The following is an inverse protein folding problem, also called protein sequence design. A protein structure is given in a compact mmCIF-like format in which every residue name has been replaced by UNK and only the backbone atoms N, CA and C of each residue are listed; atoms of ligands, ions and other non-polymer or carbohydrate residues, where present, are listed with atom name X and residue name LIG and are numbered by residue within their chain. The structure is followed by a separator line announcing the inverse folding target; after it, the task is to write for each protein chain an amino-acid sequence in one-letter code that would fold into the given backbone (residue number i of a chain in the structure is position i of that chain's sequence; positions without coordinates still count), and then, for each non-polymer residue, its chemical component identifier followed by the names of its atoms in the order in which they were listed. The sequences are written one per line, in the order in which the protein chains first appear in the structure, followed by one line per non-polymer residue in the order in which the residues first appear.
data_IF_099380529878
#
_entry.id   IF_099380529878
#
_cell.length_a   1.000
_cell.length_b   1.000
_cell.length_c   1.000
_cell.angle_alpha   90.00
_cell.angle_beta   90.00
_cell.angle_gamma   90.00
#
_symmetry.space_group_name_H-M   'P 1'
#
loop_
_entity.id
_entity.type
_entity.pdbx_description
1 polymer ?
#
# COMPACT_ATOMS: atom_id res chain seq x y z
N UNK A 1 -48.25 -82.33 -77.88
CA UNK A 1 -46.58 -81.99 -77.41
C UNK A 1 -47.07 -80.90 -78.54
N UNK A 2 -47.31 -79.77 -77.87
CA UNK A 2 -47.42 -78.05 -78.64
C UNK A 2 -46.90 -77.05 -77.29
N UNK A 3 -46.60 -77.02 -76.26
CA UNK A 3 -45.94 -76.44 -75.57
C UNK A 3 -44.29 -76.01 -75.61
N UNK A 4 -43.69 -76.85 -76.65
CA UNK A 4 -42.35 -76.92 -76.47
C UNK A 4 -41.38 -76.18 -77.31
N UNK A 5 -42.35 -75.50 -78.43
CA UNK A 5 -42.06 -74.69 -79.40
C UNK A 5 -41.79 -73.15 -78.93
N UNK A 6 -42.90 -72.79 -78.24
CA UNK A 6 -42.70 -71.27 -77.67
C UNK A 6 -41.84 -70.93 -76.76
N UNK A 7 -41.69 -72.04 -76.08
CA UNK A 7 -40.30 -72.22 -74.83
C UNK A 7 -39.00 -71.26 -75.21
N UNK A 8 -38.67 -71.77 -76.63
CA UNK A 8 -37.28 -71.81 -77.21
C UNK A 8 -36.81 -70.13 -77.65
N UNK A 9 -37.92 -69.53 -77.91
CA UNK A 9 -37.80 -68.25 -78.55
C UNK A 9 -37.66 -66.84 -77.99
N UNK A 10 -38.73 -67.60 -76.48
CA UNK A 10 -38.46 -66.47 -75.48
C UNK A 10 -37.29 -66.44 -74.59
N UNK A 11 -36.24 -67.24 -74.52
CA UNK A 11 -35.09 -67.67 -73.81
C UNK A 11 -33.97 -66.50 -74.74
N UNK A 12 -34.46 -66.45 -75.83
CA UNK A 12 -32.75 -65.71 -76.61
C UNK A 12 -32.99 -64.22 -76.52
N UNK A 13 -33.91 -63.18 -75.69
CA UNK A 13 -34.01 -62.00 -76.21
C UNK A 13 -33.76 -61.36 -74.46
N UNK A 14 -33.03 -61.85 -73.32
CA UNK A 14 -32.85 -61.18 -72.33
C UNK A 14 -31.33 -61.80 -71.41
N UNK A 15 -30.37 -61.33 -72.63
CA UNK A 15 -29.05 -60.98 -72.44
C UNK A 15 -28.86 -59.35 -72.44
N UNK A 16 -28.58 -58.40 -70.84
CA UNK A 16 -27.95 -57.46 -70.98
C UNK A 16 -26.58 -57.19 -71.07
N UNK A 17 -26.21 -55.82 -71.85
CA UNK A 17 -24.76 -55.61 -72.67
C UNK A 17 -23.88 -55.57 -71.06
N UNK A 18 -22.60 -56.02 -71.07
CA UNK A 18 -22.00 -56.02 -70.20
C UNK A 18 -21.08 -54.40 -69.99
N UNK A 19 -21.41 -53.21 -69.45
CA UNK A 19 -20.43 -52.17 -68.82
C UNK A 19 -19.59 -52.50 -68.57
N UNK A 20 -17.89 -52.51 -68.43
CA UNK A 20 -16.55 -52.09 -67.58
C UNK A 20 -16.34 -50.86 -67.08
N UNK A 21 -16.58 -50.79 -65.91
CA UNK A 21 -15.96 -49.18 -65.23
C UNK A 21 -14.67 -49.57 -64.48
N UNK A 22 -13.48 -48.48 -64.78
CA UNK A 22 -12.30 -48.61 -63.94
C UNK A 22 -12.09 -47.94 -63.12
N UNK A 23 -11.52 -48.25 -61.75
CA UNK A 23 -11.17 -47.55 -60.52
C UNK A 23 -9.41 -47.41 -59.99
N UNK A 24 -9.47 -46.19 -60.20
CA UNK A 24 -7.85 -46.31 -59.37
C UNK A 24 -7.64 -45.75 -58.57
N UNK A 25 -6.13 -46.66 -57.96
CA UNK A 25 -6.13 -46.70 -56.59
C UNK A 25 -4.55 -46.16 -56.37
N UNK A 26 -4.53 -45.53 -55.41
CA UNK A 26 -3.73 -44.77 -54.46
C UNK A 26 -2.33 -45.58 -55.02
N UNK A 27 -2.71 -46.92 -54.63
CA UNK A 27 -0.56 -47.99 -54.85
C UNK A 27 -0.68 -47.86 -56.11
N UNK A 28 -1.19 -47.52 -57.01
CA UNK A 28 -1.29 -47.46 -58.82
C UNK A 28 -1.55 -48.91 -59.57
N UNK A 29 -3.07 -49.64 -58.51
CA UNK A 29 -3.28 -50.47 -59.78
C UNK A 29 -4.97 -49.90 -59.89
N UNK A 30 -4.74 -50.61 -61.33
CA UNK A 30 -6.65 -50.15 -61.81
C UNK A 30 -7.29 -51.50 -62.02
N UNK A 31 -8.14 -51.23 -61.35
CA UNK A 31 -9.13 -52.43 -61.09
C UNK A 31 -10.55 -52.20 -62.26
N UNK A 32 -10.94 -52.92 -63.29
CA UNK A 32 -11.81 -52.89 -64.19
C UNK A 32 -12.80 -53.59 -63.75
N UNK A 33 -13.86 -53.16 -64.01
CA UNK A 33 -15.40 -53.71 -63.19
C UNK A 33 -16.26 -52.64 -63.01
N UNK A 34 -17.55 -53.77 -62.65
CA UNK A 34 -18.37 -53.09 -62.69
C UNK A 34 -18.91 -52.85 -60.70
N UNK A 35 -19.19 -51.23 -60.77
CA UNK A 35 -19.57 -51.00 -59.80
C UNK A 35 -20.85 -51.59 -59.30
N UNK A 36 -20.86 -52.31 -58.37
CA UNK A 36 -22.36 -52.84 -57.64
C UNK A 36 -22.80 -51.87 -56.78
N UNK A 37 -21.75 -51.39 -55.64
CA UNK A 37 -22.56 -51.18 -54.40
C UNK A 37 -21.59 -49.72 -54.02
N UNK A 38 -21.94 -48.91 -53.36
CA UNK A 38 -21.21 -47.58 -52.59
C UNK A 38 -21.59 -47.52 -51.46
N UNK A 39 -21.01 -47.35 -50.81
CA UNK A 39 -20.96 -47.10 -49.09
C UNK A 39 -20.33 -45.97 -48.72
N UNK A 40 -20.41 -44.98 -47.54
CA UNK A 40 -19.71 -43.94 -46.92
C UNK A 40 -18.17 -44.42 -46.72
N UNK A 41 -17.86 -45.17 -46.84
CA UNK A 41 -16.80 -46.09 -46.14
C UNK A 41 -15.61 -46.44 -47.33
N UNK A 42 -16.12 -46.91 -48.59
CA UNK A 42 -16.05 -48.20 -49.83
C UNK A 42 -17.04 -48.16 -50.52
N UNK A 43 -16.52 -48.76 -51.71
CA UNK A 43 -16.84 -48.91 -53.50
C UNK A 43 -16.72 -50.39 -53.41
N UNK A 44 -17.68 -51.58 -53.46
CA UNK A 44 -17.56 -52.18 -54.26
C UNK A 44 -18.15 -52.56 -55.71
N UNK A 45 -16.23 -53.36 -55.96
CA UNK A 45 -16.66 -53.60 -57.45
C UNK A 45 -16.41 -55.22 -57.90
N UNK A 46 -17.30 -55.27 -58.94
CA UNK A 46 -17.31 -56.89 -59.16
C UNK A 46 -16.07 -56.99 -60.44
N UNK A 47 -15.28 -58.12 -59.95
CA UNK A 47 -14.28 -58.18 -61.32
C UNK A 47 -14.54 -59.55 -61.68
N UNK A 48 -13.55 -59.81 -62.98
CA UNK A 48 -13.39 -60.85 -63.43
C UNK A 48 -13.31 -61.89 -62.33
N UNK A 49 -12.44 -61.81 -61.20
CA UNK A 49 -12.10 -62.65 -60.19
C UNK A 49 -12.56 -62.80 -59.01
N UNK A 50 -13.92 -62.08 -58.78
CA UNK A 50 -15.06 -62.13 -57.89
C UNK A 50 -15.13 -60.65 -57.44
N UNK A 51 -16.18 -60.43 -56.46
CA UNK A 51 -16.64 -59.36 -55.98
C UNK A 51 -15.43 -58.73 -54.54
N UNK A 52 -14.62 -57.47 -54.72
CA UNK A 52 -14.07 -56.76 -54.14
C UNK A 52 -14.19 -55.43 -53.66
N UNK A 53 -14.24 -55.50 -52.07
CA UNK A 53 -14.50 -53.81 -51.35
C UNK A 53 -13.68 -53.39 -51.47
N UNK A 54 -13.59 -51.82 -51.84
CA UNK A 54 -12.14 -51.35 -51.63
C UNK A 54 -12.65 -49.96 -50.66
N UNK A 55 -11.53 -49.88 -49.73
CA UNK A 55 -11.95 -48.47 -48.97
C UNK A 55 -12.07 -47.19 -50.12
N UNK A 56 -12.97 -45.87 -49.91
CA UNK A 56 -12.45 -44.69 -50.42
C UNK A 56 -11.29 -44.09 -50.43
N UNK A 57 -10.49 -44.52 -48.81
CA UNK A 57 -9.01 -43.97 -48.42
C UNK A 57 -8.22 -44.24 -49.24
N UNK A 58 -8.55 -45.41 -50.40
CA UNK A 58 -7.43 -46.18 -50.70
C UNK A 58 -7.78 -45.78 -52.78
N UNK A 59 -8.89 -45.36 -52.90
CA UNK A 59 -9.08 -44.80 -54.09
C UNK A 59 -8.36 -43.61 -54.45
N UNK A 60 -7.96 -43.22 -55.61
CA UNK A 60 -7.14 -42.12 -55.68
C UNK A 60 -8.44 -41.27 -57.00
N UNK A 61 -9.13 -41.79 -57.66
CA UNK A 61 -10.15 -41.25 -58.78
C UNK A 61 -10.48 -42.79 -59.24
N UNK A 62 -12.44 -42.50 -59.51
CA UNK A 62 -12.80 -43.08 -60.19
C UNK A 62 -13.38 -42.56 -61.78
N UNK A 63 -13.05 -43.28 -62.48
CA UNK A 63 -13.55 -43.34 -64.07
C UNK A 63 -14.73 -43.89 -64.71
N UNK A 64 -15.77 -43.61 -64.86
CA UNK A 64 -16.98 -44.15 -65.71
C UNK A 64 -16.50 -44.05 -67.03
N UNK A 65 -15.56 -44.55 -67.62
CA UNK A 65 -14.83 -44.60 -68.80
C UNK A 65 -13.74 -45.24 -69.56
N UNK A 66 -13.36 -46.75 -70.08
CA UNK A 66 -12.38 -47.27 -70.50
C UNK A 66 -10.79 -46.32 -70.74
N UNK A 67 -10.24 -45.95 -69.67
CA UNK A 67 -8.82 -44.94 -69.91
C UNK A 67 -7.85 -45.89 -70.08
N UNK A 68 -7.33 -45.45 -70.96
CA UNK A 68 -5.85 -45.97 -71.25
C UNK A 68 -5.10 -45.59 -70.18
N UNK A 69 -4.23 -46.69 -69.52
CA UNK A 69 -2.94 -46.36 -68.43
C UNK A 69 -2.01 -44.74 -68.50
N UNK A 70 -2.02 -44.64 -70.02
CA UNK A 70 -0.95 -43.68 -70.14
C UNK A 70 -1.56 -42.13 -69.39
N UNK A 71 -2.72 -41.92 -69.95
CA UNK A 71 -3.63 -40.49 -69.07
C UNK A 71 -4.06 -40.92 -67.73
N UNK A 72 -4.36 -41.95 -67.09
CA UNK A 72 -4.35 -41.82 -65.57
C UNK A 72 -2.88 -41.60 -64.92
N UNK A 73 -1.56 -41.83 -65.40
CA UNK A 73 -0.26 -41.48 -64.96
C UNK A 73 -0.11 -40.04 -64.57
N UNK A 74 -0.24 -39.36 -65.79
CA UNK A 74 0.00 -38.22 -66.20
C UNK A 74 -0.83 -36.81 -64.91
N UNK A 75 -2.06 -37.26 -64.53
CA UNK A 75 -2.89 -37.05 -63.86
C UNK A 75 -2.23 -37.07 -62.33
N UNK A 76 -1.71 -38.36 -61.99
CA UNK A 76 -1.35 -38.73 -60.59
C UNK A 76 0.20 -37.56 -60.28
N UNK A 77 1.12 -37.92 -61.24
CA UNK A 77 2.10 -36.59 -61.31
C UNK A 77 1.96 -35.32 -60.97
N UNK A 78 1.01 -34.70 -61.51
CA UNK A 78 0.59 -33.59 -61.44
C UNK A 78 -0.16 -33.24 -59.96
N UNK A 79 -1.26 -34.14 -59.40
CA UNK A 79 -1.80 -33.97 -58.56
C UNK A 79 -1.20 -34.02 -57.08
N UNK A 80 -0.47 -35.15 -57.18
CA UNK A 80 0.58 -35.44 -56.47
C UNK A 80 1.96 -34.42 -55.67
N UNK A 81 2.52 -34.20 -56.97
CA UNK A 81 3.02 -32.56 -57.05
C UNK A 81 2.63 -31.52 -56.29
N UNK A 82 1.80 -30.70 -56.20
CA UNK A 82 1.30 -30.05 -55.94
C UNK A 82 0.24 -29.86 -54.41
N UNK A 83 0.18 -31.64 -54.48
CA UNK A 83 -0.22 -31.40 -52.65
C UNK A 83 1.49 -31.63 -51.59
N UNK A 84 2.38 -32.18 -51.96
CA UNK A 84 3.61 -32.13 -51.95
C UNK A 84 4.20 -30.54 -51.73
N UNK A 85 4.61 -29.79 -52.60
CA UNK A 85 4.62 -28.33 -52.50
C UNK A 85 3.72 -27.53 -51.18
N UNK A 86 2.50 -28.11 -51.00
CA UNK A 86 1.88 -27.44 -50.03
C UNK A 86 2.14 -27.54 -48.83
N UNK A 87 2.19 -28.89 -48.30
CA UNK A 87 2.74 -29.79 -47.65
C UNK A 87 3.88 -29.40 -46.91
N UNK A 88 4.93 -29.05 -47.77
CA UNK A 88 6.09 -28.96 -47.50
C UNK A 88 6.63 -27.20 -46.84
N UNK A 89 5.47 -26.18 -47.57
CA UNK A 89 5.71 -24.80 -47.33
C UNK A 89 4.61 -24.54 -45.72
N UNK A 90 3.65 -25.15 -45.69
CA UNK A 90 3.25 -25.52 -44.79
C UNK A 90 4.16 -25.65 -43.24
N UNK A 91 4.37 -26.98 -43.85
CA UNK A 91 6.10 -27.39 -42.97
C UNK A 91 6.95 -26.26 -42.06
N UNK A 92 6.98 -26.08 -43.01
CA UNK A 92 8.15 -25.11 -43.23
C UNK A 92 7.93 -23.46 -42.12
N UNK A 93 6.74 -23.24 -43.17
CA UNK A 93 5.89 -21.79 -41.87
C UNK A 93 5.58 -22.40 -40.78
N UNK A 94 5.29 -23.12 -39.90
CA UNK A 94 4.62 -23.82 -38.93
C UNK A 94 6.03 -24.03 -38.04
N UNK A 95 7.10 -24.52 -39.04
CA UNK A 95 8.60 -25.05 -37.78
C UNK A 95 9.25 -23.42 -37.59
N UNK A 96 9.34 -22.77 -38.50
CA UNK A 96 9.54 -20.87 -38.64
C UNK A 96 9.05 -20.27 -37.41
N UNK A 97 7.83 -20.19 -36.89
CA UNK A 97 7.11 -20.30 -36.32
C UNK A 97 7.50 -20.58 -35.11
N UNK A 98 7.39 -22.05 -34.66
CA UNK A 98 7.68 -22.47 -33.88
C UNK A 98 8.79 -21.45 -32.84
N UNK A 99 10.49 -21.98 -33.95
CA UNK A 99 11.53 -21.47 -33.28
C UNK A 99 11.16 -19.75 -33.18
N UNK A 100 10.56 -18.84 -33.76
CA UNK A 100 10.20 -17.84 -33.81
C UNK A 100 10.12 -17.43 -32.01
N UNK A 101 8.67 -18.48 -31.63
CA UNK A 101 8.48 -18.52 -30.63
C UNK A 101 9.16 -18.62 -29.21
N UNK A 102 9.94 -20.03 -29.69
CA UNK A 102 10.99 -20.53 -28.41
C UNK A 102 11.71 -19.63 -28.59
N UNK A 103 12.61 -18.55 -29.45
CA UNK A 103 13.65 -17.82 -28.91
C UNK A 103 13.15 -16.70 -28.79
N UNK A 104 11.67 -16.21 -28.52
CA UNK A 104 10.93 -15.05 -27.89
C UNK A 104 10.75 -15.58 -26.40
N UNK A 105 10.83 -16.83 -26.15
CA UNK A 105 10.11 -16.90 -24.72
C UNK A 105 11.71 -17.29 -23.84
N UNK A 106 12.41 -17.60 -24.71
CA UNK A 106 13.85 -17.93 -24.04
C UNK A 106 14.69 -16.47 -23.84
N UNK A 107 14.01 -15.12 -24.56
CA UNK A 107 14.81 -13.98 -24.55
C UNK A 107 13.71 -13.13 -23.31
N UNK A 108 12.77 -13.37 -23.04
CA UNK A 108 11.97 -12.94 -21.79
C UNK A 108 12.15 -13.36 -20.75
N UNK A 109 12.57 -14.66 -20.48
CA UNK A 109 13.05 -15.66 -19.58
C UNK A 109 14.62 -15.31 -19.13
N UNK A 110 15.75 -14.37 -19.75
CA UNK A 110 16.90 -14.15 -20.14
C UNK A 110 16.86 -12.65 -19.43
N UNK A 111 15.48 -12.24 -20.24
CA UNK A 111 15.31 -10.27 -19.65
C UNK A 111 15.26 -10.45 -18.33
N UNK A 112 14.44 -11.35 -17.49
CA UNK A 112 13.46 -11.78 -16.47
C UNK A 112 14.88 -12.26 -15.52
N UNK A 113 15.22 -13.09 -15.71
CA UNK A 113 16.58 -13.26 -14.77
C UNK A 113 17.01 -11.83 -14.62
N UNK A 114 17.56 -11.33 -15.86
CA UNK A 114 18.80 -10.51 -15.25
C UNK A 114 17.96 -9.38 -14.74
N UNK A 115 16.47 -9.16 -14.84
CA UNK A 115 15.79 -7.97 -14.59
C UNK A 115 15.74 -8.66 -12.33
N UNK A 116 15.51 -9.92 -12.11
CA UNK A 116 15.46 -10.31 -10.93
C UNK A 116 16.93 -10.76 -9.98
N UNK A 117 18.20 -10.76 -10.75
CA UNK A 117 19.78 -10.36 -10.36
C UNK A 117 19.97 -9.24 -9.77
N UNK A 118 19.31 -7.97 -11.00
CA UNK A 118 19.44 -6.50 -10.95
C UNK A 118 18.74 -6.05 -9.55
N UNK A 119 17.51 -7.02 -9.21
CA UNK A 119 16.84 -6.42 -8.17
C UNK A 119 17.30 -6.69 -6.81
N UNK A 120 17.77 -7.73 -6.94
CA UNK A 120 18.34 -8.53 -6.26
C UNK A 120 19.65 -7.85 -5.14
N UNK A 121 20.54 -7.82 -5.96
CA UNK A 121 21.99 -6.95 -6.42
C UNK A 121 21.64 -5.49 -6.18
N UNK A 122 20.67 -4.86 -6.25
CA UNK A 122 19.92 -3.45 -5.50
C UNK A 122 19.74 -3.32 -4.33
N UNK A 123 18.87 -4.39 -3.77
CA UNK A 123 18.56 -4.79 -2.54
C UNK A 123 19.29 -5.47 -1.67
N UNK A 124 20.54 -6.07 -1.83
CA UNK A 124 21.34 -6.44 -1.27
C UNK A 124 22.39 -5.40 -1.04
N UNK A 125 22.88 -4.26 -1.90
CA UNK A 125 23.41 -3.14 -1.68
C UNK A 125 22.43 -1.68 -1.17
N UNK A 126 21.36 -1.71 -0.95
CA UNK A 126 20.62 -1.36 -0.03
C UNK A 126 20.69 -1.48 0.98
N UNK A 127 20.59 -2.64 1.30
CA UNK A 127 20.47 -3.22 2.65
C UNK A 127 22.30 -3.05 3.49
N UNK A 128 22.88 -3.17 2.86
CA UNK A 128 24.51 -2.90 3.13
C UNK A 128 24.76 -1.29 3.77
N UNK A 129 24.14 -0.62 2.58
CA UNK A 129 23.96 0.57 2.73
C UNK A 129 23.56 1.40 3.81
N UNK A 130 22.10 0.56 3.98
CA UNK A 130 21.25 0.62 5.48
C UNK A 130 21.81 0.25 6.63
N UNK A 131 22.70 -1.28 6.80
CA UNK A 131 23.71 -1.51 7.74
C UNK A 131 24.79 -0.40 7.50
N UNK A 132 25.15 -0.05 6.78
CA UNK A 132 26.69 0.72 7.25
C UNK A 132 26.11 2.27 7.70
N UNK A 133 24.37 2.73 7.29
CA UNK A 133 24.44 3.40 8.12
C UNK A 133 23.71 3.76 9.36
N UNK A 134 23.59 3.17 10.15
CA UNK A 134 23.20 2.29 11.25
C UNK A 134 24.04 2.02 12.10
N UNK A 135 25.34 1.13 11.46
CA UNK A 135 27.08 1.07 12.22
C UNK A 135 27.50 2.54 12.10
N UNK A 136 27.19 3.21 11.10
CA UNK A 136 27.85 4.47 11.75
C UNK A 136 27.40 5.71 12.54
N UNK A 137 25.71 5.15 12.52
CA UNK A 137 25.04 5.91 13.77
C UNK A 137 24.86 5.27 14.99
N UNK A 138 25.11 3.90 14.92
CA UNK A 138 25.86 3.54 16.60
C UNK A 138 27.29 3.79 16.94
N UNK A 139 28.21 3.85 16.08
CA UNK A 139 29.86 4.35 16.36
C UNK A 139 29.75 5.73 16.92
N UNK A 140 28.77 6.63 15.77
CA UNK A 140 28.90 7.94 16.58
C UNK A 140 28.15 8.47 18.06
N UNK A 141 26.93 7.65 18.26
CA UNK A 141 26.41 7.43 19.16
C UNK A 141 27.34 6.59 20.40
N UNK A 142 27.96 5.76 20.17
CA UNK A 142 28.97 4.88 21.01
C UNK A 142 30.27 5.75 21.51
N UNK A 143 30.73 6.31 20.30
CA UNK A 143 31.80 7.53 20.53
C UNK A 143 31.11 8.82 21.33
N UNK A 144 29.81 9.69 21.29
CA UNK A 144 29.34 10.32 22.39
C UNK A 144 29.22 9.75 23.75
N UNK A 145 29.04 8.54 23.75
CA UNK A 145 29.13 7.74 25.06
C UNK A 145 30.31 8.10 25.81
N UNK A 146 31.21 7.26 25.17
CA UNK A 146 32.70 7.02 25.11
C UNK A 146 33.45 8.72 25.77
N UNK A 147 33.01 9.66 25.17
CA UNK A 147 33.76 10.90 25.34
C UNK A 147 33.20 11.80 27.07
N UNK A 148 32.16 11.12 27.81
CA UNK A 148 32.09 11.77 28.91
C UNK A 148 31.12 13.09 28.69
N UNK A 149 30.87 13.21 29.60
CA UNK A 149 30.35 14.99 29.76
C UNK A 149 31.09 16.18 29.27
N UNK A 150 30.96 16.61 28.08
CA UNK A 150 32.13 17.44 27.72
C UNK A 150 32.67 18.23 29.46
N UNK A 151 33.85 19.15 29.17
CA UNK A 151 34.17 19.88 30.56
C UNK A 151 32.96 21.37 30.67
N UNK A 152 32.77 21.78 29.71
CA UNK A 152 31.31 22.83 30.47
C UNK A 152 30.29 21.98 30.92
N UNK A 153 30.13 20.68 30.61
CA UNK A 153 28.71 19.66 30.99
C UNK A 153 29.40 19.60 32.51
N UNK A 154 30.45 18.94 32.76
CA UNK A 154 31.30 19.00 33.89
C UNK A 154 30.59 19.97 34.98
N UNK A 155 30.94 21.62 35.17
CA UNK A 155 31.19 22.28 35.75
C UNK A 155 29.28 22.89 35.62
N UNK A 156 29.07 22.91 35.04
CA UNK A 156 27.33 22.46 35.13
C UNK A 156 26.12 21.94 36.11
N UNK A 157 26.94 21.00 36.40
CA UNK A 157 26.39 20.04 37.48
C UNK A 157 25.83 19.03 36.50
N UNK A 158 25.47 17.79 37.19
CA UNK A 158 24.86 17.05 37.13
C UNK A 158 23.21 16.86 36.19
N UNK A 159 22.60 15.53 35.89
CA UNK A 159 21.53 15.47 35.33
C UNK A 159 20.55 16.72 35.91
N UNK A 160 19.79 16.34 36.69
CA UNK A 160 19.32 17.05 37.59
C UNK A 160 19.71 19.32 37.40
N UNK A 161 20.78 19.33 37.58
CA UNK A 161 20.80 20.36 37.24
C UNK A 161 20.89 21.52 36.28
N UNK A 162 20.93 20.50 34.84
CA UNK A 162 20.35 20.97 33.62
C UNK A 162 19.04 21.08 33.36
N UNK A 163 18.12 20.43 34.02
CA UNK A 163 16.43 20.07 34.22
C UNK A 163 16.34 21.54 35.33
N UNK A 164 16.99 21.50 36.09
CA UNK A 164 16.42 22.87 37.02
C UNK A 164 17.15 24.30 36.56
N UNK A 165 18.04 24.29 36.10
CA UNK A 165 18.47 25.73 34.82
C UNK A 165 17.20 25.87 33.54
N UNK A 166 16.55 25.01 33.33
CA UNK A 166 15.80 24.77 31.73
C UNK A 166 14.33 25.26 32.47
N UNK A 167 14.15 24.53 33.78
CA UNK A 167 12.84 25.02 34.73
C UNK A 167 13.21 26.31 35.10
N UNK A 168 14.01 26.99 35.59
CA UNK A 168 14.07 28.72 35.54
C UNK A 168 14.12 29.33 34.51
N UNK A 169 14.98 28.75 33.56
CA UNK A 169 15.20 29.63 31.86
C UNK A 169 15.11 28.67 30.69
N UNK A 170 13.95 29.01 30.17
CA UNK A 170 13.90 27.67 29.21
C UNK A 170 15.32 28.14 28.48
N UNK A 171 15.44 26.98 27.97
CA UNK A 171 16.93 27.06 27.00
C UNK A 171 18.39 26.92 28.09
N UNK A 172 19.03 27.41 29.40
CA UNK A 172 19.66 27.97 30.19
C UNK A 172 20.65 26.35 30.26
N UNK A 173 19.44 25.77 30.91
CA UNK A 173 20.17 24.44 31.40
C UNK A 173 20.72 23.76 29.92
N UNK A 174 20.14 23.92 28.96
CA UNK A 174 20.86 23.45 27.33
C UNK A 174 22.02 23.97 27.30
N UNK A 175 21.84 25.07 27.19
CA UNK A 175 23.27 25.99 27.17
C UNK A 175 24.50 25.35 27.80
N UNK A 176 23.98 25.53 29.02
CA UNK A 176 25.41 24.67 30.28
C UNK A 176 25.58 23.43 29.60
N UNK A 177 24.41 22.39 29.09
CA UNK A 177 24.97 21.47 28.78
C UNK A 177 25.48 21.22 27.40
N UNK A 178 26.23 22.38 26.96
CA UNK A 178 26.43 22.14 25.78
C UNK A 178 25.83 22.34 24.20
N UNK A 179 24.55 22.32 24.21
CA UNK A 179 23.37 21.85 23.18
C UNK A 179 23.12 23.79 23.20
N UNK A 180 23.92 24.19 22.17
CA UNK A 180 23.53 25.55 21.80
C UNK A 180 22.43 26.45 21.20
N UNK A 181 22.32 25.26 19.97
CA UNK A 181 21.49 25.38 19.25
C UNK A 181 19.72 25.20 19.85
N UNK A 182 19.71 23.70 20.30
CA UNK A 182 18.58 23.42 21.16
C UNK A 182 18.42 25.09 22.20
N UNK A 183 19.27 25.23 22.79
CA UNK A 183 19.11 26.61 23.96
C UNK A 183 18.55 27.87 23.10
N UNK A 184 19.45 27.92 22.31
CA UNK A 184 18.80 28.99 21.45
C UNK A 184 17.23 29.58 20.75
N UNK A 185 16.98 27.85 20.22
CA UNK A 185 15.48 27.80 20.16
C UNK A 185 14.70 27.87 21.05
N UNK A 186 14.72 27.13 21.79
CA UNK A 186 13.67 26.85 23.40
C UNK A 186 13.45 28.19 24.21
N UNK A 187 14.30 29.16 24.16
CA UNK A 187 14.86 30.43 24.59
C UNK A 187 14.19 31.46 23.95
N UNK A 188 14.41 31.36 22.51
CA UNK A 188 13.64 32.42 21.37
C UNK A 188 11.80 32.53 21.11
N UNK A 189 11.99 30.84 20.99
CA UNK A 189 10.21 30.55 20.60
C UNK A 189 9.56 30.86 22.16
N UNK A 190 10.30 30.32 23.43
CA UNK A 190 9.44 30.48 24.63
C UNK A 190 9.16 32.20 24.78
N UNK A 191 10.67 33.04 25.16
CA UNK A 191 10.21 34.37 25.06
C UNK A 191 9.54 34.98 23.61
N UNK A 192 9.60 34.77 22.62
CA UNK A 192 8.52 35.18 21.39
C UNK A 192 7.38 35.48 21.54
N UNK A 193 6.80 33.68 22.09
CA UNK A 193 5.26 33.80 22.78
C UNK A 193 4.56 34.15 23.51
N UNK A 194 5.97 34.37 24.67
CA UNK A 194 5.33 34.74 26.12
C UNK A 194 5.42 36.48 25.69
N UNK A 195 6.19 36.85 24.80
CA UNK A 195 6.14 38.61 24.82
C UNK A 195 5.13 38.84 23.64
N UNK A 196 5.16 38.08 22.55
CA UNK A 196 3.80 38.19 21.83
C UNK A 196 2.19 37.71 22.67
N UNK A 197 2.37 37.52 23.83
CA UNK A 197 0.68 36.68 24.00
C UNK A 197 0.87 37.91 25.32
N UNK A 198 1.36 37.79 26.28
CA UNK A 198 1.91 39.05 27.05
C UNK A 198 1.55 40.32 26.54
N UNK A 199 2.02 40.85 25.29
CA UNK A 199 1.81 42.97 24.57
C UNK A 199 0.36 42.40 23.85
N UNK A 200 0.81 42.36 22.54
CA UNK A 200 -0.74 42.27 21.74
C UNK A 200 -2.01 41.27 21.95
N UNK A 201 -1.95 40.50 22.18
CA UNK A 201 -2.60 39.39 22.85
C UNK A 201 -3.48 39.52 23.77
N UNK A 202 -2.81 40.36 24.71
CA UNK A 202 -3.03 40.99 26.12
C UNK A 202 -3.69 41.81 26.11
N UNK A 203 -3.75 43.20 25.28
CA UNK A 203 -3.81 44.33 24.71
C UNK A 203 -5.42 44.03 24.09
N UNK A 204 -5.20 43.37 22.77
CA UNK A 204 -6.56 43.07 22.55
C UNK A 204 -7.66 42.50 22.94
N UNK A 205 -7.33 41.32 24.05
CA UNK A 205 -8.23 41.21 24.78
C UNK A 205 -9.03 41.92 26.14
N UNK A 206 -7.61 43.00 26.47
CA UNK A 206 -8.41 43.72 27.53
C UNK A 206 -9.47 45.14 26.79
N UNK A 207 -9.37 45.23 25.85
CA UNK A 207 -9.62 46.44 24.71
C UNK A 207 -11.18 45.61 24.43
N UNK A 208 -10.80 44.93 24.06
CA UNK A 208 -12.07 44.02 23.26
C UNK A 208 -12.99 43.74 24.17
N UNK A 209 -12.54 43.31 25.56
CA UNK A 209 -13.44 42.99 27.11
C UNK A 209 -14.29 44.08 27.26
N UNK A 210 -13.58 45.54 27.33
CA UNK A 210 -13.41 46.51 27.96
C UNK A 210 -14.65 47.31 26.86
N UNK A 211 -14.53 47.47 25.84
CA UNK A 211 -16.07 47.38 24.68
C UNK A 211 -17.13 46.80 25.14
N UNK A 212 -16.91 45.84 25.03
CA UNK A 212 -18.23 45.07 25.30
C UNK A 212 -18.83 45.41 26.44
N UNK A 213 -18.24 45.38 27.85
CA UNK A 213 -18.91 46.46 29.36
C UNK A 213 -19.14 47.14 29.06
N UNK A 214 -18.62 48.19 28.14
CA UNK A 214 -19.36 49.78 28.17
C UNK A 214 -20.75 49.54 27.41
N UNK A 215 -20.10 48.74 26.16
CA UNK A 215 -21.91 48.24 25.31
C UNK A 215 -22.68 48.12 26.26
N UNK A 216 -22.62 47.25 26.79
CA UNK A 216 -23.38 46.15 28.10
C UNK A 216 -24.34 47.74 28.87
N UNK A 217 -23.02 48.40 29.53
CA UNK A 217 -23.32 49.29 30.55
C UNK A 217 -24.37 50.38 29.90
N UNK A 218 -24.19 51.14 28.59
CA UNK A 218 -24.42 51.74 27.61
C UNK A 218 -26.18 51.61 27.77
N UNK A 219 -26.28 50.31 26.99
CA UNK A 219 -27.40 49.61 26.63
C UNK A 219 -28.62 49.58 28.15
N UNK A 220 -28.09 49.55 29.50
CA UNK A 220 -28.36 49.11 30.64
C UNK A 220 -28.83 50.74 31.19
N UNK A 221 -28.00 51.54 30.75
CA UNK A 221 -28.43 52.82 31.35
C UNK A 221 -29.12 53.69 30.47
N UNK A 222 -28.96 53.65 28.87
CA UNK A 222 -29.99 54.10 28.31
C UNK A 222 -29.77 53.57 27.09
N UNK A 223 -30.11 52.35 26.89
CA UNK A 223 -30.63 51.57 25.71
C UNK A 223 -31.68 51.67 25.56
N UNK A 224 -32.52 51.24 24.40
CA UNK A 224 -33.99 51.55 23.49
C UNK A 224 -34.67 50.42 24.81
N UNK A 225 -34.02 49.64 25.26
CA UNK A 225 -35.08 48.38 26.34
C UNK A 225 -35.38 49.26 27.41
N UNK A 226 -34.76 50.16 27.90
CA UNK A 226 -35.18 50.97 28.95
C UNK A 226 -36.05 52.46 28.98
N UNK A 227 -36.22 52.34 27.61
CA UNK A 227 -37.60 53.31 27.35
C UNK A 227 -38.90 52.72 27.01
N UNK A 228 -38.88 50.86 27.36
CA UNK A 228 -40.19 50.79 27.21
C UNK A 228 -41.13 50.38 28.51
N UNK A 229 -41.02 52.20 28.81
CA UNK A 229 -41.94 52.10 30.11
C UNK A 229 -43.26 52.57 29.44
N UNK A 230 -44.29 52.61 30.14
CA UNK A 230 -45.95 52.83 29.54
C UNK A 230 -46.02 53.93 29.66
N UNK A 231 -45.13 54.91 30.21
CA UNK A 231 -45.21 56.91 30.07
C UNK A 231 -44.00 57.34 29.23
N UNK A 232 -43.52 56.57 28.44
CA UNK A 232 -42.44 56.57 27.23
C UNK A 232 -43.21 56.37 25.96
N UNK A 233 -44.17 55.48 26.26
CA UNK A 233 -44.86 55.30 24.37
C UNK A 233 -46.05 55.62 24.44
N UNK A 234 -46.31 56.88 23.62
CA UNK A 234 -47.98 57.42 23.50
C UNK A 234 -48.32 57.01 22.28
N UNK A 235 -47.47 56.41 21.39
CA UNK A 235 -47.67 56.26 19.91
C UNK A 235 -47.20 54.86 19.57
N UNK A 236 -47.67 54.49 18.34
CA UNK A 236 -47.86 52.58 17.99
C UNK A 236 -46.38 53.29 17.15
N UNK A 237 -46.10 54.29 16.15
CA UNK A 237 -45.12 54.36 15.93
C UNK A 237 -43.72 54.59 16.67
N UNK A 238 -43.81 55.12 17.98
CA UNK A 238 -42.26 55.05 19.05
C UNK A 238 -42.18 53.82 19.31
N UNK A 239 -43.06 52.62 19.41
CA UNK A 239 -43.21 51.20 19.74
C UNK A 239 -42.45 50.96 18.55
N UNK A 240 -42.25 50.98 17.60
CA UNK A 240 -41.95 50.74 16.39
C UNK A 240 -40.21 51.03 16.06
N UNK A 241 -40.09 52.34 16.29
CA UNK A 241 -38.93 53.07 16.56
C UNK A 241 -37.98 52.65 17.44
N UNK A 242 -38.27 52.05 18.73
CA UNK A 242 -37.62 51.56 19.97
C UNK A 242 -37.57 50.82 19.70
N UNK A 243 -38.37 49.14 19.13
CA UNK A 243 -38.60 48.26 18.73
C UNK A 243 -36.94 47.79 17.64
N UNK A 244 -36.70 48.68 16.84
CA UNK A 244 -35.64 48.73 15.34
C UNK A 244 -34.56 49.17 16.46
N UNK A 245 -34.40 49.86 17.23
CA UNK A 245 -33.24 50.78 17.91
C UNK A 245 -32.95 49.46 18.75
N UNK A 246 -33.34 48.63 19.60
CA UNK A 246 -33.64 47.30 20.45
C UNK A 246 -32.76 46.06 19.64
N UNK A 247 -32.92 45.72 18.34
CA UNK A 247 -33.46 44.95 17.58
C UNK A 247 -31.55 45.32 17.54
N UNK A 248 -31.46 46.52 16.28
CA UNK A 248 -29.94 46.98 16.02
C UNK A 248 -28.60 46.86 17.48
N UNK A 249 -29.42 47.67 18.60
CA UNK A 249 -28.57 47.77 19.60
C UNK A 249 -27.82 45.57 20.19
N UNK A 250 -28.96 45.07 20.52
CA UNK A 250 -28.39 43.65 20.39
C UNK A 250 -27.70 43.04 19.95
N UNK A 251 -27.65 43.37 18.34
CA UNK A 251 -26.60 42.76 17.27
C UNK A 251 -25.69 43.40 17.56
N UNK A 252 -25.00 44.51 17.54
CA UNK A 252 -23.93 45.26 18.35
C UNK A 252 -22.83 44.62 19.23
N UNK A 253 -24.20 44.55 20.33
CA UNK A 253 -23.62 43.73 21.32
C UNK A 253 -23.42 42.07 21.51
N UNK A 254 -24.22 41.58 20.77
CA UNK A 254 -23.87 40.45 20.50
C UNK A 254 -22.07 40.24 19.78
N UNK A 255 -22.31 40.81 18.58
CA UNK A 255 -21.04 40.98 17.86
C UNK A 255 -19.84 41.56 19.02
N UNK A 256 -20.30 42.34 19.90
CA UNK A 256 -19.02 42.77 20.64
C UNK A 256 -18.48 41.91 21.73
N UNK A 257 -19.94 40.88 21.79
CA UNK A 257 -19.47 39.55 22.86
C UNK A 257 -18.61 38.57 21.89
N UNK A 258 -19.00 38.53 20.84
CA UNK A 258 -18.01 37.46 20.01
C UNK A 258 -16.27 37.97 19.50
N UNK A 259 -16.53 38.68 19.24
CA UNK A 259 -15.13 39.87 19.76
C UNK A 259 -14.60 39.84 20.72
N UNK A 260 -15.02 40.16 22.02
CA UNK A 260 -14.69 39.52 23.40
C UNK A 260 -13.74 38.07 23.47
N UNK A 261 -14.85 37.04 23.30
CA UNK A 261 -14.50 35.72 22.95
C UNK A 261 -13.75 35.57 22.33
N UNK A 262 -13.57 35.80 20.90
CA UNK A 262 -12.58 35.33 19.94
C UNK A 262 -10.90 35.77 20.54
N UNK A 263 -10.98 37.52 21.20
CA UNK A 263 -9.88 37.68 21.70
C UNK A 263 -9.30 37.06 22.79
N UNK A 264 -10.25 36.90 23.43
CA UNK A 264 -9.81 35.75 24.99
C UNK A 264 -9.27 34.77 24.61
N UNK A 265 -9.96 33.64 23.47
CA UNK A 265 -9.56 32.71 22.93
C UNK A 265 -8.43 32.33 22.91
N UNK A 266 -8.22 33.86 21.66
CA UNK A 266 -6.53 33.73 21.31
C UNK A 266 -5.45 34.18 22.44
N UNK A 267 -5.65 34.81 23.32
CA UNK A 267 -4.57 35.14 24.49
C UNK A 267 -5.10 33.79 25.32
N UNK A 268 -5.57 33.06 25.82
CA UNK A 268 -5.49 31.89 25.88
C UNK A 268 -4.60 30.69 25.65
N UNK A 269 -5.30 30.51 23.83
CA UNK A 269 -3.83 29.52 23.37
C UNK A 269 -2.62 30.15 23.26
N UNK A 270 -2.56 31.40 23.21
CA UNK A 270 -0.78 32.22 23.24
C UNK A 270 -0.38 31.72 24.34
N UNK A 271 -1.19 31.91 25.34
CA UNK A 271 -0.27 30.98 27.07
C UNK A 271 -0.74 30.03 27.09
N UNK A 272 -1.08 28.49 26.78
CA UNK A 272 -1.31 27.44 26.07
C UNK A 272 -0.07 26.98 24.90
N UNK A 273 0.25 27.48 23.84
CA UNK A 273 1.09 27.58 23.39
C UNK A 273 2.51 27.63 23.97
N UNK A 274 2.52 28.95 25.07
CA UNK A 274 4.32 29.02 25.84
C UNK A 274 4.14 28.19 26.82
N UNK A 275 3.27 27.79 27.48
CA UNK A 275 3.00 26.14 28.57
C UNK A 275 3.63 24.93 27.70
N UNK A 276 3.13 24.17 26.91
CA UNK A 276 3.80 23.55 26.13
C UNK A 276 4.99 23.27 25.64
N UNK A 277 5.93 24.68 24.85
CA UNK A 277 7.05 25.23 24.75
C UNK A 277 7.77 25.18 26.23
N UNK A 278 7.60 25.50 27.38
CA UNK A 278 8.37 25.04 28.40
C UNK A 278 8.41 23.73 29.12
N UNK A 279 7.10 23.00 28.81
CA UNK A 279 7.14 21.13 29.13
C UNK A 279 8.16 20.90 28.24
N UNK A 280 7.67 20.50 26.90
CA UNK A 280 8.96 20.52 25.76
C UNK A 280 10.00 21.03 25.83
N UNK A 281 10.91 22.16 26.64
CA UNK A 281 11.73 22.10 27.27
C UNK A 281 12.75 21.56 27.94
N UNK A 282 11.63 21.37 29.09
CA UNK A 282 11.46 20.42 30.50
C UNK A 282 12.02 19.14 29.49
N UNK A 283 11.31 18.42 29.09
CA UNK A 283 11.34 16.99 28.40
C UNK A 283 13.24 16.99 27.60
N UNK A 284 12.91 18.09 26.87
CA UNK A 284 14.58 18.24 26.08
C UNK A 284 15.33 18.42 26.88
N UNK A 285 15.54 18.78 28.08
CA UNK A 285 16.76 19.20 28.91
C UNK A 285 16.90 17.66 29.73
N UNK A 286 15.62 16.97 30.03
CA UNK A 286 15.80 15.90 30.87
C UNK A 286 16.29 14.78 29.67
N UNK A 287 16.10 14.88 28.28
CA UNK A 287 16.80 13.74 27.42
C UNK A 287 18.28 14.03 27.59
N UNK A 288 18.63 15.42 27.28
CA UNK A 288 20.20 15.53 27.39
C UNK A 288 21.10 15.60 27.89
N UNK A 289 19.87 15.41 29.59
CA UNK A 289 20.82 15.17 30.86
C UNK A 289 21.19 13.67 31.03
N UNK A 290 19.74 12.71 30.63
CA UNK A 290 20.42 11.21 30.25
C UNK A 290 21.34 10.86 29.56
N UNK A 291 21.58 11.45 27.93
CA UNK A 291 22.28 10.84 27.41
C UNK A 291 23.87 11.48 27.80
N UNK A 292 24.26 13.21 27.98
CA UNK A 292 25.22 13.43 28.65
C UNK A 292 26.04 12.59 30.19
N UNK A 293 25.10 12.43 30.93
CA UNK A 293 25.17 12.15 32.06
C UNK A 293 24.66 10.50 32.12
N UNK A 294 24.80 9.29 31.86
CA UNK A 294 24.74 8.45 32.22
C UNK A 294 24.67 8.11 33.56
N UNK A 295 23.61 7.55 34.16
CA UNK A 295 23.66 6.94 35.72
C UNK A 295 25.12 6.11 36.07
N UNK A 296 25.54 6.30 36.79
CA UNK A 296 27.02 5.48 37.63
C UNK A 296 26.66 3.82 37.34
N UNK A 297 27.60 2.95 37.39
CA UNK A 297 27.15 1.57 36.73
C UNK A 297 26.51 1.35 38.70
N UNK A 298 25.68 0.37 38.49
CA UNK A 298 24.51 -0.36 39.16
C UNK A 298 25.54 -1.25 39.85
N UNK A 299 25.73 -1.55 41.22
CA UNK A 299 26.65 -2.43 41.82
C UNK A 299 24.93 -3.84 42.45
N UNK A 300 25.17 -4.94 41.85
CA UNK A 300 24.12 -6.27 42.35
C UNK A 300 24.46 -6.68 43.53
N UNK A 301 23.63 -6.51 44.52
CA UNK A 301 24.40 -6.91 45.61
C UNK A 301 23.17 -7.78 46.28
N UNK A 302 22.96 -9.27 46.30
CA UNK A 302 22.00 -9.99 47.13
C UNK A 302 20.53 -9.99 45.63
N UNK A 303 20.94 -9.90 44.49
CA UNK A 303 19.78 -9.76 43.59
C UNK A 303 19.04 -8.38 43.32
N UNK A 304 19.54 -7.45 44.08
CA UNK A 304 18.89 -5.86 43.96
C UNK A 304 20.11 -4.96 43.21
N UNK A 305 19.92 -4.37 42.11
CA UNK A 305 20.84 -3.31 41.88
C UNK A 305 20.89 -2.49 42.34
N UNK A 306 21.64 -1.75 43.27
CA UNK A 306 22.09 -0.38 43.95
C UNK A 306 22.73 1.21 43.04
N UNK A 307 22.18 1.69 42.55
CA UNK A 307 22.62 2.98 42.18
C UNK A 307 23.10 3.94 42.87
N UNK A 308 24.19 4.64 42.93
CA UNK A 308 24.78 5.46 43.43
C UNK A 308 23.96 7.07 43.32
N UNK A 309 23.77 7.09 44.91
CA UNK A 309 22.87 8.34 45.06
C UNK A 309 21.60 7.88 45.61
N UNK A 310 20.33 9.01 44.98
CA UNK A 310 18.83 8.71 45.15
C UNK A 310 18.67 7.82 44.49
N UNK A 311 18.47 6.54 45.06
CA UNK A 311 17.52 5.31 44.40
C UNK A 311 15.77 5.70 45.06
N UNK A 312 15.15 5.25 43.68
CA UNK A 312 13.33 5.26 44.10
C UNK A 312 13.26 3.90 43.73
N UNK A 313 13.17 3.02 44.28
CA UNK A 313 12.71 1.20 43.65
C UNK A 313 10.66 1.57 44.65
N UNK A 314 10.23 0.81 43.78
CA UNK A 314 8.82 -0.01 43.31
C UNK A 314 8.56 -0.90 43.43
N UNK A 315 8.25 -1.60 44.42
CA UNK A 315 8.33 -3.13 44.00
C UNK A 315 7.10 -3.90 44.74
N UNK A 316 6.57 -4.88 44.31
CA UNK A 316 4.97 -5.36 44.84
C UNK A 316 6.39 -6.37 45.79
N UNK A 317 5.37 -6.41 47.33
CA UNK A 317 6.31 -7.34 48.07
C UNK A 317 6.07 -8.43 47.74
N UNK A 318 7.40 -9.51 47.34
CA UNK A 318 7.91 -10.14 47.56
C UNK A 318 8.10 -11.29 48.55
N UNK A 319 6.88 -12.32 48.73
CA UNK A 319 7.09 -13.06 49.93
C UNK A 319 7.96 -13.86 50.41
N UNK A 320 8.79 -13.79 51.36
CA UNK A 320 10.00 -14.82 51.56
C UNK A 320 9.75 -16.35 51.94
N UNK A 321 9.65 -16.96 50.51
CA UNK A 321 8.98 -18.41 50.70
C UNK A 321 10.10 -19.27 51.35
N UNK A 322 10.54 -19.50 52.28
CA UNK A 322 11.31 -20.76 52.32
C UNK A 322 10.23 -22.18 52.34
N UNK A 323 9.23 -21.93 52.47
CA UNK A 323 8.76 -23.60 52.34
C UNK A 323 7.45 -23.10 51.27
N UNK A 324 7.68 -22.55 49.92
CA UNK A 324 6.96 -23.18 48.95
C UNK A 324 5.46 -22.08 48.69
N UNK A 325 5.03 -21.45 49.62
CA UNK A 325 3.57 -21.38 49.73
C UNK A 325 3.41 -19.65 49.49
N UNK A 326 3.33 -19.37 48.35
CA UNK A 326 2.94 -17.77 47.70
C UNK A 326 1.66 -17.13 48.27
N UNK A 327 1.77 -16.23 49.54
CA UNK A 327 0.30 -15.37 49.82
C UNK A 327 0.05 -14.57 49.11
N UNK A 328 -0.83 -14.03 48.66
CA UNK A 328 -1.36 -13.31 47.49
C UNK A 328 -0.33 -11.32 47.83
N UNK A 329 -0.10 -10.91 46.92
CA UNK A 329 1.01 -10.04 47.20
C UNK A 329 -0.19 -8.67 47.15
N UNK A 330 -0.26 -8.34 48.29
CA UNK A 330 -1.35 -6.82 48.92
C UNK A 330 -0.56 -5.66 49.16
N UNK A 331 0.73 -5.63 49.36
CA UNK A 331 1.24 -4.46 49.65
C UNK A 331 1.89 -3.98 48.34
N UNK A 332 2.55 -2.55 47.96
CA UNK A 332 3.45 -2.25 47.04
C UNK A 332 4.08 -1.09 48.06
N UNK A 333 5.75 -1.72 48.25
CA UNK A 333 6.13 -1.03 49.24
C UNK A 333 7.36 0.03 48.29
N UNK A 334 7.32 1.05 48.26
CA UNK A 334 8.47 1.92 48.04
C UNK A 334 9.32 2.51 48.54
N UNK A 335 10.76 1.75 48.49
CA UNK A 335 12.04 2.69 49.43
C UNK A 335 13.00 3.56 48.63
N UNK A 336 12.84 4.73 49.32
CA UNK A 336 14.15 5.68 49.04
C UNK A 336 15.10 5.43 49.44
N UNK A 337 16.34 4.99 48.51
CA UNK A 337 18.04 5.04 49.46
C UNK A 337 18.56 5.55 49.00
N UNK A 338 19.31 6.21 49.75
CA UNK A 338 20.39 6.97 49.06
C UNK A 338 21.98 5.98 49.81
N UNK A 339 22.41 5.96 48.81
CA UNK A 339 23.69 5.02 48.43
C UNK A 339 24.70 5.54 48.10
N UNK A 340 26.20 5.62 48.81
CA UNK A 340 27.54 6.08 48.25
C UNK A 340 28.25 4.38 47.86
N UNK A 341 28.71 4.84 46.41
CA UNK A 341 29.36 3.84 46.28
C UNK A 341 31.07 4.38 46.70
N UNK A 342 32.04 3.29 47.10
CA UNK A 342 33.27 3.67 47.22
C UNK A 342 34.03 2.81 46.39
#
# INVERSE_FOLDING_TARGET
MKRSTFLIILLLLSFPLLAVNTVILKNGKTLKGKVTDQNERGLTVQTADGQQTISKSQILKVIYKDVTEQEAEKIRIAEEKKLREKEEKDKARLEKERLLAEAKEQKRLEEEAKIAEQTRLAEEKNKETLAEKEARAEAEWLATRKLGPSPAATQCGGRLAIIWRSALIPGWGQLCGGSKVSAGTFSTLFFGTLVFTLGPLRTEEQNAKSHYDTMILLNQIGGPGTRLNAQNISLPSEFFQVFAESSIAEDFIAKSRENAKSSNTKYLAGLGTASILYITNLVHAYMIGKDRYPDRPTVSTGGKQIKEGLDFETSWDRPYSITGIRPQTNAVYAEIRYSFLF
#
